data_IF_462702310369
#
_entry.id   IF_462702310369
#
_cell.length_a   1.000
_cell.length_b   1.000
_cell.length_c   1.000
_cell.angle_alpha   90.00
_cell.angle_beta   90.00
_cell.angle_gamma   90.00
#
_symmetry.space_group_name_H-M   'P 1'
#
loop_
_entity.id
_entity.type
_entity.pdbx_description
1 polymer ?
#
# COMPACT_ATOMS: atom_id res chain seq x y z
N UNK A 1 -23.58 27.53 13.02
CA UNK A 1 -24.21 25.53 12.33
C UNK A 1 -23.20 25.04 11.42
N UNK A 2 -22.01 24.10 11.88
CA UNK A 2 -21.23 23.66 11.54
C UNK A 2 -21.71 22.59 10.86
N UNK A 3 -22.72 22.52 9.51
CA UNK A 3 -23.09 21.50 9.04
C UNK A 3 -22.00 21.50 7.42
N UNK A 4 -21.08 21.34 7.55
CA UNK A 4 -20.16 20.82 6.33
C UNK A 4 -20.93 19.29 5.77
N UNK A 5 -20.92 19.52 4.75
CA UNK A 5 -21.53 18.41 3.92
C UNK A 5 -20.05 17.36 3.92
N UNK A 6 -20.35 16.62 5.10
CA UNK A 6 -19.52 15.26 5.20
C UNK A 6 -19.84 14.16 4.04
N UNK A 7 -19.51 14.71 2.71
CA UNK A 7 -19.37 13.48 1.77
C UNK A 7 -17.98 13.38 1.81
N UNK A 8 -17.02 14.43 1.67
CA UNK A 8 -15.62 14.25 1.13
C UNK A 8 -15.12 13.74 2.65
N UNK A 9 -14.79 13.90 3.70
CA UNK A 9 -14.61 13.83 5.14
C UNK A 9 -14.34 12.66 5.33
N UNK A 10 -15.62 11.59 4.93
CA UNK A 10 -15.51 10.35 5.53
C UNK A 10 -14.62 9.15 4.44
N UNK A 11 -13.70 9.77 3.61
CA UNK A 11 -12.57 9.22 2.97
C UNK A 11 -11.55 9.40 3.15
N UNK A 12 -11.23 10.59 4.35
CA UNK A 12 -10.12 11.29 5.28
C UNK A 12 -9.60 9.99 6.04
N UNK A 13 -10.32 9.08 6.78
CA UNK A 13 -9.80 8.31 7.62
C UNK A 13 -9.37 7.10 6.74
N UNK A 14 -10.11 6.63 5.68
CA UNK A 14 -9.84 5.62 4.53
C UNK A 14 -8.25 6.12 4.36
N UNK A 15 -8.07 7.17 4.40
CA UNK A 15 -6.83 7.60 3.54
C UNK A 15 -5.66 7.70 4.30
N UNK A 16 -6.28 8.10 6.02
CA UNK A 16 -4.83 8.49 6.69
C UNK A 16 -4.56 6.68 7.73
N UNK A 17 -5.57 5.55 7.32
CA UNK A 17 -5.47 3.92 7.65
C UNK A 17 -4.43 4.06 6.41
N UNK A 18 -4.64 4.17 5.08
CA UNK A 18 -3.22 3.84 3.89
C UNK A 18 -1.97 4.58 4.88
N UNK A 19 -1.77 5.10 5.03
CA UNK A 19 -0.77 6.19 5.79
C UNK A 19 -0.07 5.38 6.93
N UNK A 20 -0.90 4.83 7.71
CA UNK A 20 -0.63 3.74 8.92
C UNK A 20 0.47 3.08 8.64
N UNK A 21 0.17 2.49 7.80
CA UNK A 21 0.73 1.06 7.24
C UNK A 21 2.11 1.17 6.38
N UNK A 22 2.25 2.69 6.76
CA UNK A 22 3.84 2.53 5.99
C UNK A 22 4.65 2.55 6.97
N UNK A 23 4.19 3.17 8.48
CA UNK A 23 5.05 2.79 9.66
C UNK A 23 5.57 0.98 9.52
N UNK A 24 5.10 -0.03 9.12
CA UNK A 24 5.59 -0.89 9.40
C UNK A 24 6.84 -1.24 8.07
N UNK A 25 6.96 -0.16 7.12
CA UNK A 25 8.29 -0.33 5.84
C UNK A 25 8.78 0.66 6.41
N UNK A 26 8.68 1.66 7.34
CA UNK A 26 9.82 2.30 7.69
C UNK A 26 10.68 1.81 9.29
N UNK A 27 9.63 0.96 9.50
CA UNK A 27 10.43 -0.20 10.66
C UNK A 27 11.00 -1.10 10.21
N UNK A 28 10.84 -1.60 9.23
CA UNK A 28 11.67 -2.85 8.60
C UNK A 28 13.12 -2.28 7.64
N UNK A 29 12.58 -1.07 7.72
CA UNK A 29 14.06 -0.21 6.92
C UNK A 29 14.86 -0.25 7.83
N UNK A 30 14.67 0.79 8.79
CA UNK A 30 15.38 0.90 10.23
C UNK A 30 16.08 -0.57 10.36
N UNK A 31 15.54 -1.43 10.78
CA UNK A 31 15.72 -2.75 11.31
C UNK A 31 16.74 -2.86 9.76
N UNK A 32 16.74 -2.75 8.57
CA UNK A 32 17.91 -2.83 7.88
C UNK A 32 19.63 -1.83 7.66
N UNK A 33 18.83 -0.52 8.73
CA UNK A 33 20.13 -0.33 8.81
C UNK A 33 21.09 -0.24 9.86
N UNK A 34 20.17 -0.97 11.53
CA UNK A 34 20.77 -1.06 12.48
C UNK A 34 21.39 -2.84 12.25
N UNK A 35 21.60 -3.46 10.86
CA UNK A 35 22.85 -4.40 11.20
C UNK A 35 21.78 -5.55 10.66
N UNK A 36 20.55 -5.43 10.98
CA UNK A 36 19.50 -6.80 11.06
C UNK A 36 19.14 -7.23 9.67
N UNK A 37 19.75 -6.84 8.46
CA UNK A 37 19.59 -7.01 7.03
C UNK A 37 19.11 -8.43 6.57
N UNK A 38 19.12 -10.15 7.17
CA UNK A 38 18.99 -10.76 6.92
C UNK A 38 18.19 -11.71 7.75
N UNK A 39 17.89 -11.18 9.10
CA UNK A 39 16.86 -11.48 10.27
C UNK A 39 15.78 -12.06 9.07
N UNK A 40 15.06 -13.43 10.30
CA UNK A 40 13.63 -13.33 9.84
C UNK A 40 12.47 -12.60 10.34
N UNK A 41 12.97 -11.62 11.05
CA UNK A 41 12.26 -10.89 11.91
C UNK A 41 11.92 -9.74 10.61
N UNK A 42 13.21 -9.67 9.84
CA UNK A 42 12.87 -8.21 8.60
C UNK A 42 12.08 -8.80 7.66
N UNK A 43 11.68 -10.10 7.47
CA UNK A 43 10.89 -10.67 6.35
C UNK A 43 9.41 -10.81 6.50
N UNK A 44 9.32 -11.38 7.98
CA UNK A 44 7.89 -11.07 8.41
C UNK A 44 6.96 -9.79 8.29
N UNK A 45 7.78 -8.59 8.79
CA UNK A 45 7.65 -7.67 8.67
C UNK A 45 7.77 -6.90 7.46
N UNK A 46 8.65 -7.47 6.43
CA UNK A 46 8.19 -6.85 5.09
C UNK A 46 6.51 -7.78 4.24
N UNK A 47 6.98 -9.07 4.69
CA UNK A 47 5.07 -10.09 4.23
C UNK A 47 4.05 -9.29 4.79
N UNK A 48 4.04 -8.81 6.28
CA UNK A 48 2.70 -8.45 6.65
C UNK A 48 2.52 -6.87 6.34
N UNK A 49 3.63 -6.18 6.11
CA UNK A 49 3.52 -4.60 5.02
C UNK A 49 2.52 -4.84 4.06
N UNK A 50 3.08 -5.81 2.91
CA UNK A 50 2.52 -6.14 2.05
C UNK A 50 1.20 -6.82 1.82
N UNK A 51 1.06 -7.70 3.05
CA UNK A 51 -0.54 -8.16 2.70
C UNK A 51 -1.35 -6.84 3.16
N UNK A 52 -1.24 -6.23 4.34
CA UNK A 52 -1.24 -4.61 4.97
C UNK A 52 -1.52 -3.75 3.90
N UNK A 53 -1.05 -3.76 2.76
CA UNK A 53 -0.42 -2.83 1.80
C UNK A 53 -1.68 -3.67 0.64
N UNK A 54 -1.72 -4.90 0.34
CA UNK A 54 -2.76 -5.60 -0.58
C UNK A 54 -4.30 -5.23 0.03
N UNK A 55 -4.80 -5.51 0.99
CA UNK A 55 -5.90 -4.92 1.41
C UNK A 55 -6.62 -3.58 1.64
N UNK A 56 -5.46 -2.81 2.39
CA UNK A 56 -5.72 -1.19 2.43
C UNK A 56 -5.79 -0.52 1.18
N UNK A 57 -4.59 -0.87 0.30
CA UNK A 57 -4.10 0.00 -0.94
C UNK A 57 -4.91 -0.55 -2.00
N UNK A 58 -4.45 -1.64 -2.28
CA UNK A 58 -4.67 -2.47 -3.77
C UNK A 58 -6.16 -2.49 -3.90
N UNK A 59 -7.20 -3.09 -2.58
CA UNK A 59 -8.06 -3.52 -3.07
C UNK A 59 -9.03 -2.42 -2.73
N UNK A 60 -8.81 -2.23 -1.16
CA UNK A 60 -10.03 -1.52 -0.75
C UNK A 60 -10.08 0.32 -1.30
N UNK A 61 -8.95 0.52 -2.12
CA UNK A 61 -8.26 1.99 -2.55
C UNK A 61 -9.44 2.55 -4.35
N UNK A 62 -9.36 1.60 -5.11
CA UNK A 62 -9.80 0.97 -6.06
C UNK A 62 -11.31 1.15 -5.32
N UNK A 63 -12.04 0.31 -4.42
CA UNK A 63 -13.63 -0.10 -4.02
C UNK A 63 -13.99 1.28 -3.79
N UNK A 64 -13.02 2.33 -3.23
CA UNK A 64 -13.63 3.51 -2.73
C UNK A 64 -13.60 4.71 -3.91
N UNK A 65 -13.09 4.18 -4.69
CA UNK A 65 -12.72 5.29 -6.28
C UNK A 65 -14.04 4.89 -6.99
N UNK A 66 -13.98 3.32 -7.21
CA UNK A 66 -15.44 3.16 -7.56
C UNK A 66 -16.77 3.98 -6.96
N UNK A 67 -16.73 3.51 -5.89
CA UNK A 67 -17.93 4.01 -5.07
C UNK A 67 -17.82 5.39 -5.29
N UNK A 68 -17.17 6.49 -5.02
CA UNK A 68 -16.91 7.88 -5.38
C UNK A 68 -17.52 8.15 -6.63
N UNK A 69 -17.23 7.27 -7.40
CA UNK A 69 -17.05 7.34 -9.39
C UNK A 69 -18.96 7.60 -9.11
N UNK A 70 -19.67 6.36 -8.78
CA UNK A 70 -20.76 6.28 -8.87
C UNK A 70 -21.98 7.05 -7.90
N UNK A 71 -21.48 7.43 -6.98
CA UNK A 71 -22.17 8.68 -5.92
C UNK A 71 -22.71 9.57 -6.23
N UNK A 72 -24.10 9.78 -6.76
CA UNK A 72 -24.80 10.89 -7.36
C UNK A 72 -24.25 12.30 -6.68
N UNK A 73 -23.09 12.58 -5.63
CA UNK A 73 -22.19 13.73 -5.51
C UNK A 73 -21.31 13.97 -5.61
N UNK A 74 -21.01 13.48 -7.33
CA UNK A 74 -19.60 13.31 -7.89
C UNK A 74 -19.53 14.86 -8.56
N UNK A 75 -20.50 15.90 -8.93
CA UNK A 75 -20.28 16.52 -9.37
C UNK A 75 -19.23 17.66 -8.70
N UNK A 76 -19.03 17.66 -7.08
CA UNK A 76 -18.93 18.45 -5.99
C UNK A 76 -17.00 17.98 -6.17
N UNK A 77 -16.70 16.97 -6.44
CA UNK A 77 -15.35 16.41 -6.76
C UNK A 77 -14.45 17.48 -8.56
N UNK A 78 -15.34 18.03 -9.09
CA UNK A 78 -14.95 18.82 -10.39
C UNK A 78 -13.34 18.18 -10.96
N UNK A 79 -12.87 18.44 -11.16
CA UNK A 79 -11.44 17.61 -11.95
C UNK A 79 -10.50 16.97 -10.90
N UNK A 80 -10.74 16.95 -9.65
CA UNK A 80 -10.35 16.13 -9.16
C UNK A 80 -10.43 14.21 -9.13
N UNK A 81 -11.61 14.41 -9.89
CA UNK A 81 -11.89 12.92 -9.93
C UNK A 81 -10.47 12.07 -11.05
N UNK A 82 -10.30 13.16 -11.96
CA UNK A 82 -9.46 12.49 -12.93
C UNK A 82 -7.66 12.24 -12.03
N UNK A 83 -7.87 12.93 -10.89
CA UNK A 83 -6.28 12.49 -10.21
C UNK A 83 -6.59 11.28 -9.61
N UNK A 84 -7.67 10.42 -9.26
CA UNK A 84 -8.07 9.66 -8.58
C UNK A 84 -7.57 8.13 -9.72
N UNK A 85 -7.99 7.86 -10.81
CA UNK A 85 -7.37 6.59 -11.41
C UNK A 85 -5.52 6.75 -11.41
N UNK A 86 -4.79 7.47 -11.76
CA UNK A 86 -3.30 7.69 -11.21
C UNK A 86 -3.01 7.64 -10.36
N UNK A 87 -3.64 7.60 -9.39
CA UNK A 87 -3.27 7.44 -7.81
C UNK A 87 -3.23 5.45 -7.56
N UNK A 88 -4.28 5.41 -7.87
CA UNK A 88 -4.85 3.75 -7.61
C UNK A 88 -3.48 2.94 -9.21
N UNK A 89 -3.34 3.65 -9.76
CA UNK A 89 -2.89 3.08 -10.56
C UNK A 89 -1.31 2.78 -10.00
N UNK A 90 -0.61 4.05 -9.31
CA UNK A 90 0.66 4.25 -8.61
C UNK A 90 0.60 2.69 -7.64
N UNK A 91 -0.50 2.94 -6.78
CA UNK A 91 -0.89 1.76 -5.64
C UNK A 91 -0.26 0.38 -6.02
N UNK A 92 -0.79 0.36 -7.73
CA UNK A 92 -0.76 -1.20 -7.98
C UNK A 92 0.80 -1.19 -8.64
N UNK A 93 1.34 -0.11 -9.05
CA UNK A 93 2.56 -0.24 -9.28
C UNK A 93 3.69 -0.37 -8.19
N UNK A 94 3.55 0.52 -7.17
CA UNK A 94 4.42 -0.01 -5.55
C UNK A 94 3.65 -1.47 -5.33
N UNK A 95 2.84 -1.72 -5.45
CA UNK A 95 2.65 -3.13 -4.58
C UNK A 95 3.72 -4.60 -5.02
N UNK A 96 3.75 -4.42 -7.08
CA UNK A 96 4.23 -5.01 -7.60
C UNK A 96 5.76 -4.93 -7.55
N UNK A 97 6.42 -3.73 -6.85
CA UNK A 97 7.50 -3.57 -6.47
C UNK A 97 7.91 -4.18 -5.00
N UNK A 98 7.20 -3.76 -3.97
CA UNK A 98 6.97 -4.49 -2.96
C UNK A 98 6.63 -6.02 -3.29
N UNK A 99 5.94 -7.06 -3.96
CA UNK A 99 6.18 -8.45 -4.35
C UNK A 99 7.41 -8.80 -4.88
N UNK A 100 7.88 -7.79 -5.85
CA UNK A 100 9.28 -8.67 -6.59
C UNK A 100 10.09 -8.19 -5.32
N UNK A 101 10.30 -7.47 -5.09
CA UNK A 101 11.11 -7.41 -3.92
C UNK A 101 11.50 -8.54 -2.91
N UNK A 102 10.21 -9.00 -2.49
CA UNK A 102 10.26 -10.43 -1.27
C UNK A 102 10.22 -11.52 -2.03
N UNK A 103 10.23 -11.28 -3.21
CA UNK A 103 10.19 -12.86 -4.31
C UNK A 103 11.29 -13.00 -4.61
N UNK A 104 12.66 -11.84 -4.56
CA UNK A 104 13.63 -11.69 -5.17
C UNK A 104 14.33 -12.59 -3.97
N UNK A 105 14.27 -11.84 -2.57
CA UNK A 105 14.80 -12.33 -1.27
C UNK A 105 14.32 -13.91 -0.48
N UNK A 106 12.91 -14.49 -1.16
CA UNK A 106 12.61 -15.69 -0.80
C UNK A 106 13.20 -16.61 -1.52
N UNK A 107 13.70 -16.20 -3.09
CA UNK A 107 14.31 -17.09 -4.10
C UNK A 107 15.72 -17.35 -3.95
N UNK A 108 16.55 -17.37 -2.70
CA UNK A 108 17.97 -17.85 -2.90
C UNK A 108 18.19 -19.09 -2.13
N UNK A 109 18.33 -20.28 -3.15
CA UNK A 109 18.85 -21.55 -2.69
C UNK A 109 18.96 -22.72 -3.83
N UNK A 110 18.68 -22.41 -5.15
CA UNK A 110 18.33 -23.25 -6.14
C UNK A 110 19.87 -23.29 -7.19
N UNK A 111 20.93 -22.92 -6.83
CA UNK A 111 22.57 -22.15 -7.44
C UNK A 111 23.83 -22.84 -6.73
N UNK A 112 23.46 -23.34 -5.09
CA UNK A 112 24.46 -23.49 -4.68
C UNK A 112 24.33 -25.02 -4.45
N UNK A 113 24.02 -25.80 -4.85
CA UNK A 113 24.01 -27.16 -4.19
C UNK A 113 24.63 -28.59 -5.81
N UNK A 114 25.16 -27.42 -6.94
CA UNK A 114 25.09 -28.20 -8.58
C UNK A 114 26.70 -28.14 -8.37
N UNK A 115 27.54 -27.58 -7.59
CA UNK A 115 29.18 -27.68 -7.79
C UNK A 115 30.12 -28.16 -6.37
N UNK A 116 29.13 -29.34 -5.62
CA UNK A 116 29.54 -30.12 -5.09
C UNK A 116 29.51 -31.85 -5.20
#
# INVERSE_FOLDING_TARGET
TLVAHGSITKFIPHLLICDTTNIFFNTAWLLRLTGFRGSIVVTYLELTFAIAFLFTRVINLPVVFYSLYYHPHTSTLGYAKYTLPPIAFLQWFWFYKIVRSIVIRLLPAKKQRKEE
#
